data_IF_033238824941
#
_entry.id   IF_033238824941
#
_cell.length_a   1.000
_cell.length_b   1.000
_cell.length_c   1.000
_cell.angle_alpha   90.00
_cell.angle_beta   90.00
_cell.angle_gamma   90.00
#
_symmetry.space_group_name_H-M   'P 1'
#
loop_
_entity.id
_entity.type
_entity.pdbx_description
1 polymer ?
#
# COMPACT_ATOMS: atom_id res chain seq x y z
N UNK A 1 -3.46 -3.18 14.05
CA UNK A 1 -4.85 -2.35 13.68
C UNK A 1 -5.51 -2.62 15.20
N UNK A 2 -5.43 -3.12 16.48
CA UNK A 2 -5.91 -2.22 17.58
C UNK A 2 -4.73 -1.39 18.30
N UNK A 3 -3.42 -1.22 17.60
CA UNK A 3 -3.04 -0.01 18.76
C UNK A 3 -3.26 1.26 17.64
N UNK A 4 -3.52 1.58 16.60
CA UNK A 4 -3.59 2.80 15.24
C UNK A 4 -4.96 2.88 16.54
N UNK A 5 -6.17 1.94 16.49
CA UNK A 5 -7.31 2.40 17.26
C UNK A 5 -7.11 3.24 18.17
N UNK A 6 -6.62 2.55 18.99
CA UNK A 6 -6.42 2.96 21.07
C UNK A 6 -5.44 4.57 20.47
N UNK A 7 -4.48 4.66 19.69
CA UNK A 7 -4.22 5.99 19.88
C UNK A 7 -4.82 6.58 19.49
N UNK A 8 -5.63 6.78 18.15
CA UNK A 8 -6.59 7.50 17.53
C UNK A 8 -7.68 8.08 18.73
N UNK A 9 -8.42 6.94 19.25
CA UNK A 9 -9.49 7.45 20.44
C UNK A 9 -8.65 7.99 21.71
N UNK A 10 -7.02 7.80 21.97
CA UNK A 10 -6.65 8.41 23.46
C UNK A 10 -6.69 9.99 22.78
N UNK A 11 -6.57 10.37 21.58
CA UNK A 11 -5.71 11.45 20.94
C UNK A 11 -7.23 12.15 21.35
N UNK A 12 -8.17 11.47 20.75
CA UNK A 12 -9.59 12.39 20.41
C UNK A 12 -10.36 12.52 21.65
N UNK A 13 -9.87 11.36 22.95
CA UNK A 13 -10.57 11.75 24.12
C UNK A 13 -9.68 12.64 25.16
N UNK A 14 -8.65 13.15 24.65
CA UNK A 14 -7.81 13.92 25.80
C UNK A 14 -8.16 15.32 25.04
N UNK A 15 -8.14 15.63 24.27
CA UNK A 15 -8.17 16.63 22.77
C UNK A 15 -9.94 17.47 23.04
N UNK A 16 -9.92 18.19 23.74
CA UNK A 16 -11.53 18.96 24.22
C UNK A 16 -11.34 19.68 22.81
N UNK A 17 -10.88 19.76 21.48
CA UNK A 17 -10.89 20.12 20.44
C UNK A 17 -10.00 20.07 19.11
N UNK A 18 -10.14 20.63 18.43
CA UNK A 18 -8.95 20.57 17.28
C UNK A 18 -7.49 21.22 17.60
N UNK A 19 -6.44 20.72 17.85
CA UNK A 19 -5.06 21.25 18.01
C UNK A 19 -4.98 22.22 17.49
N UNK A 20 -4.01 23.08 17.18
CA UNK A 20 -3.44 24.00 16.51
C UNK A 20 -2.33 23.11 15.74
N UNK A 21 -1.41 22.43 16.54
CA UNK A 21 -0.35 21.72 15.99
C UNK A 21 -0.25 20.77 17.09
N UNK A 22 0.31 19.57 16.33
CA UNK A 22 0.83 18.28 16.99
C UNK A 22 2.01 17.78 16.64
N UNK A 23 3.24 17.37 17.81
CA UNK A 23 4.43 17.09 17.64
C UNK A 23 3.99 15.18 17.87
N UNK A 24 4.62 14.70 17.05
CA UNK A 24 4.88 13.24 17.36
C UNK A 24 6.35 13.31 17.11
N UNK A 25 6.67 12.34 18.42
CA UNK A 25 8.18 12.28 18.73
C UNK A 25 8.62 10.83 17.83
N UNK A 26 9.50 10.58 16.89
CA UNK A 26 9.86 10.04 15.73
C UNK A 26 11.36 9.79 15.85
N UNK A 27 11.84 8.39 15.90
CA UNK A 27 13.37 8.65 15.85
C UNK A 27 14.19 9.44 14.54
N UNK A 28 14.21 10.55 14.85
CA UNK A 28 14.44 11.47 13.29
C UNK A 28 16.15 12.19 13.55
N UNK A 29 16.59 11.64 14.56
CA UNK A 29 18.14 12.08 14.83
C UNK A 29 17.51 13.71 15.41
N UNK A 30 16.73 14.43 15.73
CA UNK A 30 16.48 15.88 16.95
C UNK A 30 16.22 16.37 15.04
N UNK A 31 15.84 16.24 14.25
CA UNK A 31 15.48 16.72 13.01
C UNK A 31 14.18 16.60 13.08
N UNK A 32 12.96 18.04 12.52
CA UNK A 32 12.04 18.51 12.03
C UNK A 32 11.55 18.01 11.11
N UNK A 33 10.53 17.01 11.11
CA UNK A 33 10.31 16.45 9.35
C UNK A 33 8.63 17.11 9.07
N UNK A 34 8.86 17.87 8.32
CA UNK A 34 7.30 18.89 8.20
C UNK A 34 6.66 18.23 7.11
N UNK A 35 7.26 17.16 6.22
CA UNK A 35 6.17 16.50 5.14
C UNK A 35 7.00 15.00 5.04
N UNK A 36 6.01 14.12 5.05
CA UNK A 36 5.96 12.57 4.78
C UNK A 36 5.12 12.29 3.77
N UNK A 37 5.41 10.89 3.18
CA UNK A 37 4.54 10.23 2.40
C UNK A 37 3.44 9.94 3.11
N UNK A 38 2.07 9.74 2.24
CA UNK A 38 1.08 8.90 2.86
C UNK A 38 1.61 7.30 2.84
N UNK A 39 0.23 6.86 3.07
CA UNK A 39 -0.17 5.11 2.49
C UNK A 39 -1.11 4.87 2.05
N UNK A 40 -1.42 3.67 1.26
CA UNK A 40 -2.70 3.05 0.90
C UNK A 40 -2.14 1.67 0.95
N UNK A 41 -2.67 0.60 1.81
CA UNK A 41 -2.65 -0.44 1.69
C UNK A 41 -3.50 -1.87 1.56
N UNK A 42 -3.74 -2.23 1.20
CA UNK A 42 -4.73 -3.14 1.01
C UNK A 42 -4.30 -4.86 0.74
N UNK A 43 -5.69 -5.82 0.64
CA UNK A 43 -5.17 -6.83 0.26
C UNK A 43 -5.68 -7.70 -1.48
N UNK A 44 -5.00 -8.07 -2.22
CA UNK A 44 -5.69 -8.68 -3.14
C UNK A 44 -5.18 -10.56 -2.90
N UNK A 45 -6.45 -10.93 -3.35
CA UNK A 45 -6.33 -12.50 -4.00
C UNK A 45 -6.69 -12.76 -4.94
N UNK A 46 -5.63 -13.05 -6.03
CA UNK A 46 -5.79 -14.39 -6.86
C UNK A 46 -6.05 -15.53 -7.09
N UNK A 47 -7.57 -15.48 -7.97
CA UNK A 47 -8.00 -16.50 -7.87
C UNK A 47 -7.70 -17.68 -8.54
N UNK A 48 -7.82 -19.22 -8.91
CA UNK A 48 -7.64 -20.12 -9.04
C UNK A 48 -8.27 -21.30 -9.44
N UNK A 49 -8.45 -22.78 -10.03
CA UNK A 49 -8.87 -23.65 -9.96
C UNK A 49 -7.89 -24.79 -9.18
N UNK A 50 -8.57 -25.36 -8.15
CA UNK A 50 -8.06 -26.27 -7.57
C UNK A 50 -7.66 -28.00 -8.20
N UNK A 51 -6.85 -28.52 -7.98
CA UNK A 51 -7.17 -29.79 -8.81
C UNK A 51 -5.60 -31.00 -8.50
N UNK A 52 -5.68 -32.06 -8.69
CA UNK A 52 -4.40 -32.96 -8.60
C UNK A 52 -3.30 -32.55 -9.42
N UNK A 53 -2.51 -32.60 -9.17
CA UNK A 53 -0.72 -31.93 -9.43
C UNK A 53 -0.88 -32.85 -10.77
N UNK A 54 -1.14 -34.36 -10.84
CA UNK A 54 -1.24 -35.16 -11.90
C UNK A 54 -2.46 -34.69 -13.37
N UNK A 55 -3.23 -33.91 -12.73
CA UNK A 55 -4.05 -33.43 -13.82
C UNK A 55 -3.96 -32.20 -13.98
N UNK A 56 -3.11 -31.25 -13.86
CA UNK A 56 -2.55 -29.85 -13.65
C UNK A 56 -3.78 -28.54 -14.93
N UNK A 57 -4.05 -29.44 -16.20
CA UNK A 57 -4.83 -29.24 -17.43
C UNK A 57 -6.32 -28.71 -16.78
N UNK A 58 -6.83 -29.76 -15.62
CA UNK A 58 -8.02 -29.39 -14.98
C UNK A 58 -8.26 -28.42 -14.02
N UNK A 59 -7.36 -27.54 -14.11
CA UNK A 59 -6.98 -26.65 -12.82
C UNK A 59 -6.67 -25.37 -13.24
N UNK A 60 -6.39 -24.19 -12.74
CA UNK A 60 -5.92 -22.67 -12.99
C UNK A 60 -5.00 -22.75 -11.62
N UNK A 61 -3.84 -22.64 -11.92
CA UNK A 61 -2.71 -22.52 -10.84
C UNK A 61 -2.52 -20.83 -10.30
N UNK A 62 -3.36 -20.68 -9.28
CA UNK A 62 -3.10 -19.60 -8.47
C UNK A 62 -1.58 -18.70 -8.41
N UNK A 63 -0.88 -19.48 -8.08
CA UNK A 63 0.76 -19.03 -8.14
C UNK A 63 1.30 -18.94 -9.31
N UNK A 64 0.72 -19.60 -10.27
CA UNK A 64 1.34 -18.78 -11.82
C UNK A 64 0.75 -17.86 -11.88
N UNK A 65 -0.75 -17.19 -11.77
CA UNK A 65 -1.38 -15.96 -12.02
C UNK A 65 -0.75 -15.00 -11.23
N UNK A 66 -0.64 -15.15 -9.55
CA UNK A 66 -0.04 -14.38 -8.92
C UNK A 66 1.28 -14.12 -9.18
N UNK A 67 2.27 -14.56 -9.95
CA UNK A 67 3.51 -14.38 -9.83
C UNK A 67 3.85 -13.26 -11.24
N UNK A 68 2.72 -13.55 -12.57
CA UNK A 68 2.50 -12.45 -13.52
C UNK A 68 1.81 -11.54 -12.96
N UNK A 69 1.11 -11.46 -11.92
CA UNK A 69 0.65 -10.29 -11.37
C UNK A 69 1.60 -9.57 -10.64
N UNK A 70 2.55 -9.88 -9.83
CA UNK A 70 3.54 -9.56 -9.00
C UNK A 70 4.57 -8.75 -10.17
N UNK A 71 5.06 -9.68 -11.30
CA UNK A 71 5.86 -9.26 -11.84
C UNK A 71 5.49 -7.52 -12.85
N UNK A 72 4.07 -7.68 -13.07
CA UNK A 72 2.98 -6.56 -13.42
C UNK A 72 3.03 -5.33 -12.11
N UNK A 73 3.46 -5.73 -10.47
CA UNK A 73 3.55 -4.70 -9.88
C UNK A 73 4.77 -3.90 -9.83
N UNK A 74 5.60 -4.94 -9.98
CA UNK A 74 7.22 -4.83 -10.26
C UNK A 74 7.60 -3.62 -11.45
N UNK A 75 7.08 -3.64 -12.45
CA UNK A 75 7.09 -3.25 -13.78
C UNK A 75 6.20 -1.52 -13.23
N UNK A 76 4.87 -1.66 -12.72
CA UNK A 76 4.44 -0.48 -12.45
C UNK A 76 5.31 0.83 -11.23
N UNK A 77 6.03 -0.32 -9.86
CA UNK A 77 6.83 -0.11 -9.42
C UNK A 77 7.93 0.81 -9.58
N UNK A 78 8.94 0.69 -10.99
CA UNK A 78 9.96 0.89 -11.93
C UNK A 78 9.38 2.17 -12.27
N UNK A 79 7.80 1.96 -12.83
CA UNK A 79 7.02 3.55 -13.21
C UNK A 79 7.41 4.40 -12.73
N UNK A 80 6.74 4.17 -11.66
CA UNK A 80 6.52 4.82 -10.37
C UNK A 80 7.52 5.61 -9.83
N UNK A 81 8.85 4.99 -9.81
CA UNK A 81 9.90 5.47 -9.44
C UNK A 81 10.41 6.93 -10.02
N UNK A 82 10.27 6.85 -11.60
CA UNK A 82 10.52 7.90 -12.51
C UNK A 82 9.73 9.40 -12.33
N UNK A 83 8.63 9.08 -11.52
CA UNK A 83 7.63 10.27 -11.45
C UNK A 83 8.01 10.93 -10.02
N UNK A 84 7.91 12.17 -10.05
CA UNK A 84 8.34 13.50 -8.70
C UNK A 84 9.55 13.03 -8.42
N UNK A 85 10.56 12.39 -9.06
CA UNK A 85 12.08 12.29 -8.47
C UNK A 85 12.07 13.60 -7.62
N UNK A 86 12.24 15.06 -8.55
CA UNK A 86 12.35 16.20 -7.47
C UNK A 86 11.55 16.36 -6.50
N UNK A 87 10.89 15.61 -5.94
CA UNK A 87 10.05 16.06 -4.82
C UNK A 87 10.86 15.69 -3.80
N UNK A 88 10.93 17.06 -2.49
CA UNK A 88 11.49 16.77 -1.07
C UNK A 88 11.19 14.74 -0.74
N UNK A 89 9.89 14.77 -0.95
CA UNK A 89 9.73 13.61 -0.14
C UNK A 89 10.43 12.26 -1.28
N UNK A 90 10.71 12.64 -1.94
CA UNK A 90 11.33 11.56 -3.39
C UNK A 90 10.19 11.26 -3.83
N UNK A 91 10.40 10.06 -5.14
CA UNK A 91 9.18 9.21 -5.75
C UNK A 91 8.43 8.66 -4.98
N UNK A 92 7.00 8.27 -5.34
CA UNK A 92 6.08 7.70 -4.91
C UNK A 92 6.31 6.10 -5.23
N UNK A 93 6.21 5.35 -3.92
CA UNK A 93 6.57 3.67 -3.99
C UNK A 93 5.78 2.78 -4.12
N UNK A 94 5.81 1.69 -4.66
CA UNK A 94 5.05 0.46 -4.86
C UNK A 94 5.79 -0.91 -4.15
N UNK A 95 5.25 -1.67 -3.28
CA UNK A 95 6.03 -2.95 -2.96
C UNK A 95 5.25 -4.08 -2.89
N UNK A 96 5.26 -5.48 -2.88
CA UNK A 96 4.65 -6.66 -2.69
C UNK A 96 5.08 -6.79 -1.16
N UNK A 97 4.56 -6.48 -0.12
CA UNK A 97 5.33 -6.96 1.22
C UNK A 97 4.65 -8.26 1.73
N UNK A 98 3.84 -8.83 1.57
CA UNK A 98 3.85 -10.63 1.45
C UNK A 98 3.36 -10.95 0.37
N UNK A 99 3.35 -12.44 0.25
CA UNK A 99 2.80 -13.30 -0.72
C UNK A 99 2.41 -14.89 0.02
N UNK A 100 1.28 -15.18 -0.43
CA UNK A 100 0.95 -16.52 0.31
C UNK A 100 -0.02 -17.29 -0.14
N UNK A 101 0.17 -18.53 -0.51
CA UNK A 101 -0.35 -19.10 -1.32
C UNK A 101 -0.40 -21.11 -1.32
N UNK A 102 -1.14 -21.59 -2.05
CA UNK A 102 -0.94 -23.36 -2.09
C UNK A 102 -1.01 -23.84 -0.36
N UNK A 103 -1.38 -25.42 -0.56
CA UNK A 103 -1.89 -25.71 0.77
C UNK A 103 -1.21 -27.05 0.83
N UNK A 104 -0.39 -27.59 -0.62
CA UNK A 104 0.25 -28.78 -0.68
C UNK A 104 0.97 -28.98 -2.29
N UNK A 105 1.90 -30.07 -1.62
CA UNK A 105 3.01 -30.07 -3.49
C UNK A 105 2.01 -30.71 -4.26
N UNK A 106 1.38 -31.32 -4.07
CA UNK A 106 0.42 -32.27 -4.68
C UNK A 106 -0.97 -31.64 -5.21
N UNK A 107 -1.46 -30.47 -5.17
CA UNK A 107 -2.47 -29.50 -5.52
C UNK A 107 -2.28 -29.02 -6.24
N UNK A 108 -2.78 -28.39 -7.32
CA UNK A 108 -2.46 -26.74 -7.48
C UNK A 108 -3.51 -26.03 -7.22
N UNK A 109 -2.56 -25.03 -6.22
CA UNK A 109 -3.79 -23.87 -5.62
C UNK A 109 -4.18 -23.14 -6.58
N UNK A 110 -5.85 -22.52 -5.70
CA UNK A 110 -6.49 -22.02 -6.03
C UNK A 110 -7.04 -20.49 -5.59
N UNK A 111 -5.78 -20.44 -4.48
CA UNK A 111 -5.91 -18.77 -4.23
C UNK A 111 -4.48 -18.52 -3.67
N UNK A 112 -3.67 -16.97 -4.20
CA UNK A 112 -2.94 -16.98 -3.56
C UNK A 112 -3.54 -15.22 -2.97
N UNK A 113 -2.96 -14.61 -2.07
CA UNK A 113 -2.92 -13.56 -1.22
C UNK A 113 -1.58 -12.70 -1.28
N UNK A 114 -2.25 -11.44 -1.48
CA UNK A 114 -0.56 -10.17 -1.53
C UNK A 114 -1.20 -9.20 -0.79
N UNK A 115 -0.47 -8.60 0.14
CA UNK A 115 -0.31 -7.45 0.67
C UNK A 115 0.59 -6.17 0.20
N UNK A 116 0.08 -5.16 -0.43
CA UNK A 116 0.58 -4.20 -1.37
C UNK A 116 0.61 -3.12 -0.42
N UNK A 117 2.01 -2.25 -0.60
CA UNK A 117 2.31 -0.81 0.17
C UNK A 117 2.30 -0.20 -1.03
N UNK A 118 1.74 0.84 -0.74
CA UNK A 118 1.44 2.12 -2.50
C UNK A 118 2.09 3.47 -1.26
N UNK A 119 3.32 3.74 -1.24
CA UNK A 119 3.82 5.28 -0.66
C UNK A 119 3.49 6.39 -1.57
N UNK A 120 2.57 7.28 -0.67
CA UNK A 120 2.14 8.73 -2.00
C UNK A 120 3.52 9.51 -1.40
N UNK A 121 3.46 10.69 -2.30
CA UNK A 121 3.84 11.51 -2.45
C UNK A 121 2.77 13.17 -1.67
N UNK A 122 3.39 13.70 -0.67
CA UNK A 122 2.17 14.81 -0.57
C UNK A 122 1.23 15.59 -1.77
N UNK A 123 -0.13 15.13 -1.88
CA UNK A 123 -0.66 15.43 -2.67
C UNK A 123 -1.50 14.50 -4.05
N UNK A 124 -0.73 13.24 -3.20
CA UNK A 124 -1.83 12.46 -4.17
C UNK A 124 -3.31 11.87 -3.18
N UNK A 125 -3.84 11.40 -3.63
CA UNK A 125 -5.00 11.10 -3.26
C UNK A 125 -4.93 9.45 -2.98
N UNK A 126 -5.13 8.66 -1.68
CA UNK A 126 -4.94 7.09 -1.42
C UNK A 126 -5.64 5.95 -2.47
N UNK A 127 -7.16 6.30 -2.39
CA UNK A 127 -8.04 5.92 -3.45
C UNK A 127 -8.01 5.94 -5.29
N UNK A 128 -7.42 7.28 -5.32
CA UNK A 128 -7.44 7.22 -6.73
C UNK A 128 -5.94 6.58 -6.91
N UNK A 129 -4.45 6.20 -6.26
CA UNK A 129 -3.70 5.47 -6.25
C UNK A 129 -4.14 4.41 -6.14
N UNK A 130 -4.56 3.67 -5.67
CA UNK A 130 -5.07 2.86 -5.16
C UNK A 130 -6.10 2.23 -6.91
N UNK A 131 -6.63 2.70 -7.10
CA UNK A 131 -7.32 2.51 -8.74
C UNK A 131 -6.57 2.48 -9.71
N UNK A 132 -5.52 3.35 -9.77
CA UNK A 132 -4.42 3.05 -11.04
C UNK A 132 -3.68 1.55 -11.11
N UNK A 133 -3.48 1.53 -9.65
CA UNK A 133 -2.66 0.07 -9.29
C UNK A 133 -3.73 -1.28 -9.37
N UNK A 134 -5.12 -0.99 -9.50
CA UNK A 134 -5.83 -1.85 -9.94
C UNK A 134 -6.16 -2.12 -11.28
N UNK A 135 -6.27 -0.59 -12.02
CA UNK A 135 -6.45 -0.86 -13.31
C UNK A 135 -5.48 -1.09 -13.89
N UNK A 136 -4.18 -0.87 -13.75
CA UNK A 136 -2.89 -0.84 -14.38
C UNK A 136 -2.35 -2.98 -13.92
N UNK A 137 -3.01 -3.23 -13.03
CA UNK A 137 -2.91 -5.02 -13.00
C UNK A 137 -4.14 -5.41 -14.03
N UNK A 138 -5.58 -4.87 -13.92
CA UNK A 138 -6.40 -5.18 -14.58
C UNK A 138 -5.73 -5.62 -16.39
N UNK A 139 -4.75 -4.82 -16.83
CA UNK A 139 -4.97 -4.18 -18.12
C UNK A 139 -3.31 -5.48 -18.33
N UNK A 140 -2.44 -5.51 -17.83
CA UNK A 140 -1.32 -6.27 -17.74
C UNK A 140 -1.60 -7.61 -17.66
N UNK A 141 -2.48 -8.17 -16.67
CA UNK A 141 -2.92 -9.38 -16.19
C UNK A 141 -4.45 -9.65 -16.58
N UNK A 142 -5.18 -9.92 -17.98
CA UNK A 142 -6.86 -9.78 -18.08
C UNK A 142 -7.37 -11.03 -17.76
N UNK A 143 -6.31 -12.03 -17.75
CA UNK A 143 -6.73 -13.37 -17.68
C UNK A 143 -6.47 -13.85 -16.18
N UNK A 144 -6.02 -13.18 -15.17
CA UNK A 144 -6.09 -13.02 -13.79
C UNK A 144 -7.21 -12.94 -13.10
N UNK A 145 -8.21 -13.86 -12.11
CA UNK A 145 -9.01 -13.50 -11.65
C UNK A 145 -8.40 -12.80 -9.90
N UNK A 146 -9.03 -11.92 -9.96
CA UNK A 146 -8.00 -10.87 -9.10
C UNK A 146 -9.77 -10.37 -8.00
N UNK A 147 -9.19 -10.63 -6.88
CA UNK A 147 -10.17 -9.94 -5.68
C UNK A 147 -9.42 -8.99 -5.28
N UNK A 148 -9.68 -7.58 -4.88
CA UNK A 148 -9.06 -6.80 -4.11
C UNK A 148 -9.67 -6.33 -2.95
N UNK A 149 -9.67 -6.06 -1.83
CA UNK A 149 -10.34 -6.17 -0.48
C UNK A 149 -10.04 -4.29 -0.38
N UNK A 150 -11.32 -4.08 0.63
CA UNK A 150 -10.83 -2.21 0.96
C UNK A 150 -9.47 -2.12 1.86
N UNK A 151 -9.21 -0.73 1.69
CA UNK A 151 -7.78 -0.45 1.63
C UNK A 151 -7.75 -0.61 3.77
N UNK A 152 -7.14 -1.71 4.51
CA UNK A 152 -6.79 -1.25 5.78
C UNK A 152 -6.23 -0.25 6.47
N UNK A 153 -5.44 0.38 5.67
CA UNK A 153 -4.65 1.91 5.61
C UNK A 153 -4.84 2.79 4.24
N UNK A 154 -5.24 3.70 4.75
CA UNK A 154 -5.85 4.56 3.64
C UNK A 154 -5.09 5.75 4.38
N UNK A 155 -3.86 6.77 4.15
CA UNK A 155 -3.31 8.41 4.74
C UNK A 155 -2.87 8.94 3.54
N UNK A 156 -3.35 10.08 3.24
CA UNK A 156 -2.76 10.77 2.44
C UNK A 156 -1.21 11.25 3.09
N UNK A 157 -0.48 11.74 2.18
CA UNK A 157 0.85 12.21 2.42
C UNK A 157 0.63 13.66 4.12
N UNK A 158 1.54 14.00 4.37
CA UNK A 158 1.41 15.31 4.87
C UNK A 158 1.94 16.16 4.49
N UNK A 159 1.64 18.19 3.44
CA UNK A 159 2.05 18.83 3.21
C UNK A 159 3.38 19.97 3.94
N UNK A 160 3.87 20.50 3.08
CA UNK A 160 4.23 22.05 3.96
C UNK A 160 3.25 22.84 4.09
N UNK A 161 1.77 23.18 3.66
CA UNK A 161 0.91 24.27 3.37
C UNK A 161 0.43 24.43 5.31
N UNK A 162 0.83 23.98 6.07
CA UNK A 162 0.70 23.85 7.56
C UNK A 162 2.37 24.44 8.33
N UNK A 163 3.68 24.89 7.21
CA UNK A 163 4.66 24.76 8.16
C UNK A 163 4.66 26.28 8.78
N UNK A 164 3.80 27.60 8.54
CA UNK A 164 3.79 28.74 8.95
C UNK A 164 4.32 28.69 10.49
N UNK A 165 3.77 27.77 11.10
CA UNK A 165 3.79 27.50 12.83
C UNK A 165 5.07 26.58 13.48
N UNK A 166 5.52 26.06 12.52
CA UNK A 166 7.10 25.14 12.78
C UNK A 166 8.24 26.48 13.14
N UNK A 167 8.02 27.16 12.02
CA UNK A 167 8.81 28.38 12.34
C UNK A 167 8.69 29.23 12.92
N UNK A 168 7.53 29.39 14.06
CA UNK A 168 7.96 30.25 15.09
C UNK A 168 8.60 28.98 16.65
N UNK A 169 8.64 28.04 16.44
CA UNK A 169 9.05 27.06 17.68
C UNK A 169 10.55 27.44 17.16
N UNK A 170 10.99 27.89 16.31
CA UNK A 170 12.50 27.97 16.50
C UNK A 170 13.44 29.10 16.58
N UNK A 171 12.93 30.10 17.00
CA UNK A 171 13.21 31.43 17.68
C UNK A 171 12.33 31.61 19.07
#
# INVERSE_FOLDING_TARGET
HERDSVAKKLIQSVLSGRPDMVVVAEPTGLQLVTQHKGAVRWRMTVCGQACHSSYPEKGLNAIYSASRVALALESLSQKLALRHSSHPCGAPTLSVGTIHGGVGVNLVPDRVTLEIDRRLVPGEDPLASRREVIDYVSENCPTAVIHHEDPFLASAGLSNKGVGAAKAAKS
#
